data_IF_332293435560
#
_entry.id   IF_332293435560
#
_cell.length_a   1.000
_cell.length_b   1.000
_cell.length_c   1.000
_cell.angle_alpha   90.00
_cell.angle_beta   90.00
_cell.angle_gamma   90.00
#
_symmetry.space_group_name_H-M   'P 1'
#
loop_
_entity.id
_entity.type
_entity.pdbx_description
1 polymer ?
#
# COMPACT_ATOMS: atom_id res chain seq x y z
N UNK A 1 15.10 -12.14 -3.49
CA UNK A 1 13.87 -11.75 -2.62
C UNK A 1 12.35 -11.95 -3.99
N UNK A 2 11.47 -11.89 -3.57
CA UNK A 2 10.16 -12.20 -4.40
C UNK A 2 9.61 -10.74 -4.68
N UNK A 3 9.18 -10.82 -5.75
CA UNK A 3 8.41 -8.83 -5.92
C UNK A 3 7.77 -8.57 -4.80
N UNK A 4 6.85 -9.63 -4.30
CA UNK A 4 5.77 -9.42 -3.33
C UNK A 4 6.24 -9.06 -1.44
N UNK A 5 7.32 -9.56 -1.34
CA UNK A 5 8.04 -9.00 -0.03
C UNK A 5 8.91 -7.68 -0.24
N UNK A 6 9.68 -7.57 -1.64
CA UNK A 6 10.20 -6.02 -2.08
C UNK A 6 8.76 -5.28 -1.67
N UNK A 7 8.20 -5.13 -2.74
CA UNK A 7 6.83 -4.40 -2.61
C UNK A 7 5.87 -4.26 -1.17
N UNK A 8 5.67 -5.38 -0.41
CA UNK A 8 5.79 -5.27 0.74
C UNK A 8 6.18 -4.35 2.12
N UNK A 9 7.53 -4.81 1.85
CA UNK A 9 8.35 -3.66 2.34
C UNK A 9 8.24 -2.20 2.31
N UNK A 10 7.81 -1.84 1.01
CA UNK A 10 7.60 -0.24 0.53
C UNK A 10 6.23 0.03 0.42
N UNK A 11 5.52 -0.83 1.05
CA UNK A 11 3.97 -0.33 1.31
C UNK A 11 3.46 0.84 2.16
N UNK A 12 4.47 1.22 2.85
CA UNK A 12 4.28 2.96 3.50
C UNK A 12 5.07 3.56 2.87
N UNK A 13 5.03 3.87 1.37
CA UNK A 13 5.89 4.48 0.38
C UNK A 13 4.89 5.10 -0.81
N UNK A 14 3.79 4.08 -0.66
CA UNK A 14 2.30 3.53 -1.49
C UNK A 14 1.17 4.10 -1.41
N UNK A 15 0.32 4.76 -1.30
CA UNK A 15 -0.70 5.08 -0.95
C UNK A 15 -2.05 4.15 -1.71
N UNK A 16 -2.77 3.33 -0.92
CA UNK A 16 -3.93 2.69 -1.58
C UNK A 16 -2.77 1.51 -1.34
N UNK A 17 -1.69 1.22 -1.13
CA UNK A 17 -1.05 -0.40 -1.21
C UNK A 17 -2.30 -1.49 -1.60
N UNK A 18 -2.45 -1.65 -0.22
CA UNK A 18 -3.59 -2.69 0.12
C UNK A 18 -4.55 -2.99 -1.05
N UNK A 19 -5.23 -2.20 -1.63
CA UNK A 19 -6.08 -1.76 -2.75
C UNK A 19 -5.34 -2.44 -4.27
N UNK A 20 -3.99 -1.61 -4.52
CA UNK A 20 -3.39 -2.11 -5.57
C UNK A 20 -2.87 -3.59 -5.57
N UNK A 21 -2.26 -4.15 -4.24
CA UNK A 21 -1.82 -5.28 -3.98
C UNK A 21 -3.13 -6.25 -4.10
N UNK A 22 -4.13 -6.02 -3.63
CA UNK A 22 -5.64 -7.03 -3.35
C UNK A 22 -5.08 -8.56 -5.02
N UNK A 23 -5.57 -8.05 -6.06
CA UNK A 23 -5.33 -8.91 -7.17
C UNK A 23 -4.28 -10.04 -7.32
N UNK A 24 -2.92 -9.61 -6.64
CA UNK A 24 -2.08 -10.28 -7.14
C UNK A 24 -1.67 -10.66 -5.60
N UNK A 25 -2.31 -11.03 -4.38
CA UNK A 25 -2.56 -11.51 -3.16
C UNK A 25 -3.37 -12.29 -2.96
N UNK A 26 -5.10 -12.20 -4.27
CA UNK A 26 -5.36 -13.60 -4.35
C UNK A 26 -4.55 -14.60 -5.34
N UNK A 27 -4.05 -14.24 -6.35
CA UNK A 27 -2.94 -15.44 -6.70
C UNK A 27 -2.43 -16.27 -6.17
N UNK A 28 -1.52 -15.43 -4.69
CA UNK A 28 -1.01 -16.28 -4.00
C UNK A 28 -1.88 -16.96 -2.73
N UNK A 29 -3.09 -16.89 -3.10
CA UNK A 29 -3.51 -17.72 -1.41
C UNK A 29 -3.60 -19.33 -1.97
N UNK A 30 -3.70 -19.87 -0.49
CA UNK A 30 -4.14 -21.09 -0.98
C UNK A 30 -5.27 -21.97 -1.05
N UNK A 31 -4.92 -23.44 -1.61
CA UNK A 31 -5.91 -23.47 -3.04
C UNK A 31 -6.75 -22.62 -4.10
N UNK A 32 -6.27 -21.68 -4.66
CA UNK A 32 -5.99 -20.85 -5.77
C UNK A 32 -5.36 -21.31 -6.67
N UNK A 33 -5.76 -21.64 -8.01
CA UNK A 33 -5.25 -22.02 -9.44
C UNK A 33 -4.11 -20.50 -9.70
N UNK A 34 -3.10 -20.47 -9.83
CA UNK A 34 -2.81 -19.19 -10.51
C UNK A 34 -2.66 -19.11 -11.95
N UNK A 35 -3.40 -17.89 -12.29
CA UNK A 35 -3.95 -17.78 -13.61
C UNK A 35 -3.80 -16.54 -13.50
N UNK A 36 -2.36 -15.93 -14.18
CA UNK A 36 -2.53 -14.86 -14.89
C UNK A 36 -3.44 -14.04 -15.81
N UNK A 37 -3.62 -12.97 -15.38
CA UNK A 37 -4.76 -11.97 -15.96
C UNK A 37 -4.59 -10.87 -16.37
N UNK A 38 -5.36 -10.30 -17.16
CA UNK A 38 -5.12 -8.31 -17.47
C UNK A 38 -4.83 -7.81 -16.08
N UNK A 39 -6.25 -7.99 -15.03
CA UNK A 39 -6.57 -7.54 -13.95
C UNK A 39 -5.12 -7.05 -12.92
N UNK A 40 -4.58 -8.61 -13.00
CA UNK A 40 -3.00 -8.84 -12.32
C UNK A 40 -1.93 -8.05 -13.13
N UNK A 41 -1.90 -7.97 -14.19
CA UNK A 41 -1.06 -7.05 -15.21
C UNK A 41 -1.03 -5.99 -14.76
N UNK A 42 -1.88 -5.24 -14.85
CA UNK A 42 -2.42 -3.73 -14.30
C UNK A 42 -2.09 -3.52 -12.93
N UNK A 43 -2.58 -4.55 -11.88
CA UNK A 43 -2.21 -4.07 -10.90
C UNK A 43 -0.55 -4.26 -10.64
N UNK A 44 -0.25 -5.24 -10.99
CA UNK A 44 1.77 -5.26 -11.31
C UNK A 44 2.26 -4.00 -11.47
N UNK A 45 1.92 -3.42 -13.00
CA UNK A 45 2.66 -2.70 -13.76
C UNK A 45 2.90 -1.22 -12.71
N UNK A 46 1.22 -1.16 -12.32
CA UNK A 46 0.69 0.03 -11.52
C UNK A 46 1.57 0.36 -10.13
N UNK A 47 1.65 -1.27 -9.50
CA UNK A 47 2.56 -0.84 -7.65
C UNK A 47 4.03 -0.90 -8.66
N UNK A 48 4.59 -1.57 -9.72
CA UNK A 48 5.83 -1.11 -10.21
C UNK A 48 6.11 0.77 -10.48
N UNK A 49 5.35 1.33 -11.03
CA UNK A 49 5.14 2.86 -11.40
C UNK A 49 5.05 3.32 -10.22
N UNK A 50 4.40 3.16 -8.76
CA UNK A 50 3.79 3.76 -8.05
C UNK A 50 5.27 3.98 -6.89
N UNK A 51 6.26 2.64 -7.03
CA UNK A 51 7.22 2.09 -6.17
C UNK A 51 8.12 2.86 -6.99
N UNK A 52 8.56 3.03 -7.98
CA UNK A 52 9.48 3.63 -8.68
C UNK A 52 9.41 5.36 -8.63
N UNK A 53 8.30 5.84 -8.92
CA UNK A 53 8.11 7.49 -8.60
C UNK A 53 7.44 7.67 -7.04
N UNK A 54 7.03 6.62 -6.16
CA UNK A 54 7.01 7.03 -5.10
C UNK A 54 8.29 8.48 -4.17
N UNK A 55 7.21 9.67 -3.86
CA UNK A 55 8.05 10.24 -3.55
C UNK A 55 8.93 10.12 -1.94
N UNK A 56 10.39 10.36 -2.05
CA UNK A 56 10.70 10.07 -1.15
C UNK A 56 10.49 10.64 0.34
N UNK A 57 9.98 9.79 0.76
CA UNK A 57 9.28 10.32 2.19
C UNK A 57 10.32 11.29 3.08
N UNK A 58 9.76 12.20 3.31
CA UNK A 58 10.89 13.07 4.51
C UNK A 58 11.09 12.34 5.51
N UNK A 59 12.41 12.24 6.23
CA UNK A 59 12.89 12.04 7.42
C UNK A 59 12.24 12.62 8.48
N UNK A 60 11.68 11.72 9.59
CA UNK A 60 10.70 12.26 10.46
C UNK A 60 11.85 13.01 11.52
N UNK A 61 11.19 14.30 11.85
CA UNK A 61 11.71 15.36 12.55
C UNK A 61 10.30 15.09 13.57
N UNK A 62 11.24 14.32 14.92
CA UNK A 62 10.95 14.18 16.34
C UNK A 62 10.34 15.70 17.08
N UNK A 63 11.65 16.62 16.69
CA UNK A 63 10.83 17.88 16.65
C UNK A 63 9.66 18.92 16.68
N UNK A 64 8.70 18.61 15.43
CA UNK A 64 8.22 18.87 15.12
C UNK A 64 6.61 18.12 15.33
N UNK A 65 5.84 18.48 15.31
CA UNK A 65 3.87 18.11 15.38
C UNK A 65 4.10 17.11 14.36
N UNK A 66 3.28 16.14 14.30
CA UNK A 66 3.13 15.07 13.55
C UNK A 66 1.66 15.25 13.34
N UNK A 67 1.39 15.11 11.89
CA UNK A 67 -0.13 15.47 11.43
C UNK A 67 -0.86 14.25 10.86
N UNK A 68 -1.87 13.64 11.67
CA UNK A 68 -2.35 12.16 11.18
C UNK A 68 -4.10 12.25 9.66
N UNK A 69 -3.58 12.08 8.98
CA UNK A 69 -4.99 12.49 8.64
C UNK A 69 -5.69 10.78 8.16
N UNK A 70 -6.72 10.16 8.32
CA UNK A 70 -6.79 8.88 8.09
C UNK A 70 -8.85 9.21 7.77
N UNK A 71 -8.11 8.04 6.48
CA UNK A 71 -9.39 7.48 5.82
C UNK A 71 -10.08 6.29 5.89
N UNK A 72 -11.68 5.89 6.02
CA UNK A 72 -11.95 5.00 6.48
C UNK A 72 -13.08 4.10 5.50
N UNK A 73 -13.25 3.06 5.12
CA UNK A 73 -14.30 2.79 4.07
C UNK A 73 -14.97 1.56 4.52
N UNK A 74 -15.79 0.91 4.18
CA UNK A 74 -16.67 -0.85 4.38
C UNK A 74 -15.23 -1.60 4.28
N UNK A 75 -14.31 -1.39 3.17
CA UNK A 75 -13.50 -2.53 2.40
C UNK A 75 -12.21 -2.31 3.30
N UNK A 76 -11.69 -0.92 4.05
CA UNK A 76 -10.56 -0.68 4.73
C UNK A 76 -9.96 0.91 4.94
N UNK A 77 -9.35 0.48 5.73
CA UNK A 77 -8.50 1.59 6.38
C UNK A 77 -7.52 2.40 5.96
N UNK A 78 -6.84 4.10 5.70
CA UNK A 78 -6.11 4.07 5.16
C UNK A 78 -5.57 5.34 5.87
N UNK A 79 -4.25 5.43 6.16
CA UNK A 79 -3.62 6.86 7.20
C UNK A 79 -2.66 7.24 6.14
N UNK A 80 -2.11 8.46 6.56
CA UNK A 80 -1.05 9.31 6.28
C UNK A 80 -1.09 10.12 7.25
N UNK A 81 0.54 9.43 7.59
CA UNK A 81 1.36 10.50 8.56
C UNK A 81 2.19 11.70 7.85
N UNK A 82 2.27 13.07 8.31
CA UNK A 82 2.71 14.48 7.86
C UNK A 82 3.46 15.00 8.62
N UNK A 83 4.25 15.92 8.25
CA UNK A 83 4.68 16.73 9.35
C UNK A 83 4.77 17.98 8.58
N UNK A 84 4.19 19.54 8.83
CA UNK A 84 4.16 20.67 8.14
C UNK A 84 3.69 20.45 6.88
N UNK A 85 2.77 19.66 6.58
CA UNK A 85 1.93 19.48 4.90
C UNK A 85 2.96 18.76 4.46
N UNK A 86 4.31 17.34 4.91
CA UNK A 86 5.11 17.05 3.75
C UNK A 86 4.59 15.15 4.58
N UNK A 87 4.47 14.40 3.28
CA UNK A 87 4.35 13.12 3.78
C UNK A 87 5.43 12.36 4.31
N UNK A 88 5.15 11.78 5.62
CA UNK A 88 6.60 10.92 6.06
C UNK A 88 6.31 9.72 6.01
N UNK A 89 4.86 9.19 5.96
CA UNK A 89 4.35 7.72 6.14
C UNK A 89 3.08 7.85 5.40
N UNK A 90 2.67 6.25 4.80
CA UNK A 90 1.21 6.38 4.53
C UNK A 90 1.19 4.69 5.47
N UNK A 91 -0.15 4.39 5.63
CA UNK A 91 -0.61 3.35 6.27
C UNK A 91 -1.76 2.40 5.44
N UNK A 92 -2.53 1.53 4.91
CA UNK A 92 -3.25 1.30 4.15
C UNK A 92 -3.63 -0.13 5.03
N UNK A 93 -4.59 -0.31 5.54
CA UNK A 93 -5.08 -1.94 5.84
C UNK A 93 -6.32 -2.76 5.41
N UNK A 94 -6.37 -3.69 4.52
CA UNK A 94 -8.18 -3.87 4.55
C UNK A 94 -8.93 -4.68 5.13
N UNK A 95 -9.60 -4.01 5.77
CA UNK A 95 -10.83 -4.81 6.89
C UNK A 95 -11.15 -6.10 6.53
N UNK A 96 -11.17 -7.42 7.03
CA UNK A 96 -11.67 -8.51 6.71
C UNK A 96 -13.04 -8.06 7.41
N UNK A 97 -13.86 -8.21 7.02
CA UNK A 97 -15.63 -8.42 7.29
C UNK A 97 -15.64 -9.29 8.62
N UNK A 98 -16.26 -8.54 9.76
CA UNK A 98 -17.01 -9.69 10.60
C UNK A 98 -17.70 -10.68 10.14
N UNK A 99 -17.88 -11.98 10.59
CA UNK A 99 -18.72 -13.01 9.87
C UNK A 99 -20.03 -12.13 9.97
#
# INVERSE_FOLDING_TARGET
>A
MSFHGFASFYRRFVPNFSILASPLNELVKKDVVFLWQEKHNLSFQELKQKLTQAPVLALPDFNKTFELKCDASRIGIGALLLQGGHPIAYFSEKLMGLP
#
